data_IF_529593853587
#
_entry.id   IF_529593853587
#
_cell.length_a   1.000
_cell.length_b   1.000
_cell.length_c   1.000
_cell.angle_alpha   90.00
_cell.angle_beta   90.00
_cell.angle_gamma   90.00
#
_symmetry.space_group_name_H-M   'P 1'
#
loop_
_entity.id
_entity.type
_entity.pdbx_description
1 polymer ?
#
# COMPACT_ATOMS: atom_id res chain seq x y z
N UNK A 1 -6.38 -4.87 3.86
CA UNK A 1 -5.81 -3.52 4.00
C UNK A 1 -4.96 -4.04 5.19
N UNK A 2 -3.96 -3.57 5.18
CA UNK A 2 -3.06 -3.75 6.49
C UNK A 2 -2.86 -2.57 7.12
N UNK A 3 -2.52 -2.69 8.73
CA UNK A 3 -1.91 -2.18 9.39
C UNK A 3 -0.60 -1.52 9.04
N UNK A 4 -0.04 -0.23 9.58
CA UNK A 4 1.49 -0.36 9.03
C UNK A 4 1.54 1.32 10.69
N UNK A 5 3.11 1.16 11.02
CA UNK A 5 3.11 1.71 11.95
C UNK A 5 3.04 3.28 11.56
N UNK A 6 2.57 4.17 12.29
CA UNK A 6 2.07 5.73 11.99
C UNK A 6 2.86 6.11 11.28
N UNK A 7 2.19 7.03 10.22
CA UNK A 7 3.73 7.95 9.19
C UNK A 7 2.38 9.13 9.47
N UNK A 8 3.23 10.52 10.00
CA UNK A 8 2.62 11.92 10.07
C UNK A 8 2.94 12.22 8.41
N UNK A 9 1.78 12.69 7.93
CA UNK A 9 1.70 13.47 6.78
C UNK A 9 0.80 14.92 6.85
N UNK A 10 1.70 15.33 5.97
CA UNK A 10 0.79 16.95 6.07
C UNK A 10 -0.39 16.50 4.85
N UNK A 11 -1.91 17.18 5.45
CA UNK A 11 -2.84 16.90 4.44
C UNK A 11 -4.07 18.15 5.24
N UNK A 12 -4.73 19.08 4.62
CA UNK A 12 -5.26 20.27 4.59
C UNK A 12 -4.60 20.85 5.82
N UNK A 13 -3.42 21.19 5.82
CA UNK A 13 -2.98 22.56 6.97
C UNK A 13 -2.95 21.59 8.14
N UNK A 14 -3.03 20.32 8.04
CA UNK A 14 -2.44 20.02 9.43
C UNK A 14 -1.69 18.80 9.45
N UNK A 15 -1.75 18.17 10.35
CA UNK A 15 -0.20 16.68 10.46
C UNK A 15 -1.17 16.07 10.98
N UNK A 16 -1.32 14.68 10.15
CA UNK A 16 -2.53 13.81 10.50
C UNK A 16 -1.71 12.68 10.02
N UNK A 17 -1.84 11.32 10.97
CA UNK A 17 -1.43 10.48 11.23
C UNK A 17 -2.03 8.64 10.18
N UNK A 18 -1.26 8.25 9.05
CA UNK A 18 -1.63 7.03 8.69
C UNK A 18 -1.16 5.92 8.80
N UNK A 19 -2.18 5.16 9.47
CA UNK A 19 -2.47 4.31 9.97
C UNK A 19 -2.63 2.59 9.19
N UNK A 20 -3.17 2.87 7.99
CA UNK A 20 -3.58 1.55 7.09
C UNK A 20 -3.02 1.86 5.64
N UNK A 21 -2.81 0.58 4.95
CA UNK A 21 -2.20 0.67 3.62
C UNK A 21 -3.30 -0.35 3.42
N UNK A 22 -4.28 0.54 2.12
CA UNK A 22 -4.83 -0.45 1.00
C UNK A 22 -4.02 -0.45 -0.14
N UNK A 23 -4.26 -1.44 -1.00
CA UNK A 23 -3.68 -1.95 -2.08
C UNK A 23 -4.80 -2.55 -3.06
N UNK A 24 -4.63 -1.97 -4.39
CA UNK A 24 -5.55 -2.19 -5.21
C UNK A 24 -4.95 -2.78 -6.73
N UNK A 25 -4.67 -3.47 -7.03
CA UNK A 25 -4.61 -4.30 -8.24
C UNK A 25 -5.32 -3.42 -9.37
N UNK A 26 -4.58 -2.42 -10.40
CA UNK A 26 -5.83 -1.46 -11.60
C UNK A 26 -5.33 -2.12 -12.49
N UNK A 27 -4.20 -2.66 -12.99
CA UNK A 27 -3.39 -3.24 -14.43
C UNK A 27 -2.62 -4.44 -14.14
N UNK A 28 -2.57 -5.37 -14.73
CA UNK A 28 -1.88 -6.79 -14.55
C UNK A 28 -2.07 -7.03 -16.18
N UNK A 29 -0.50 -6.97 -16.66
CA UNK A 29 -0.80 -7.36 -17.92
C UNK A 29 -0.70 -9.19 -17.95
N UNK A 30 -0.30 -9.68 -16.78
CA UNK A 30 -0.37 -11.27 -17.01
C UNK A 30 1.08 -11.56 -17.82
N UNK A 31 1.97 -10.62 -17.57
CA UNK A 31 3.25 -11.34 -18.18
C UNK A 31 4.35 -10.95 -17.60
N UNK A 32 4.39 -9.52 -17.26
CA UNK A 32 5.57 -8.86 -16.73
C UNK A 32 5.37 -7.79 -16.04
N UNK A 33 4.32 -7.34 -15.79
CA UNK A 33 4.19 -6.14 -15.29
C UNK A 33 2.76 -5.62 -14.44
N UNK A 34 2.41 -5.39 -13.30
CA UNK A 34 1.31 -5.16 -12.65
C UNK A 34 0.92 -3.35 -11.89
N UNK A 35 0.24 -2.74 -11.89
CA UNK A 35 0.14 -1.26 -11.48
C UNK A 35 -1.03 -1.74 -10.45
N UNK A 36 -0.36 -1.06 -9.10
CA UNK A 36 -1.25 -0.80 -8.14
C UNK A 36 -1.57 0.79 -7.86
N UNK A 37 -2.75 0.23 -7.35
CA UNK A 37 -3.09 2.31 -6.30
C UNK A 37 -3.44 1.67 -5.38
N UNK A 38 -2.37 2.70 -4.54
CA UNK A 38 -2.29 2.75 -2.85
C UNK A 38 -3.06 3.33 -2.40
N UNK A 39 -3.51 3.43 -1.04
CA UNK A 39 -3.84 4.78 -0.49
C UNK A 39 -3.42 4.17 1.07
N UNK A 40 -2.91 5.77 1.31
CA UNK A 40 -2.70 5.20 3.33
C UNK A 40 -4.12 6.17 4.13
N UNK A 41 -4.58 5.60 5.25
CA UNK A 41 -5.69 6.06 5.71
C UNK A 41 -5.47 6.23 7.23
N UNK A 42 -6.01 6.92 7.42
CA UNK A 42 -5.81 7.86 8.87
C UNK A 42 -7.09 6.73 10.05
N UNK A 43 -7.14 6.66 10.57
CA UNK A 43 -8.30 6.15 11.93
C UNK A 43 -9.37 6.16 11.62
N UNK A 44 -9.86 7.06 10.55
CA UNK A 44 -11.59 7.84 10.54
C UNK A 44 -11.26 6.74 9.07
N UNK A 45 -10.50 6.09 8.52
CA UNK A 45 -10.32 5.41 6.85
C UNK A 45 -10.49 6.45 5.95
N UNK A 46 -10.25 8.07 6.16
CA UNK A 46 -10.14 8.75 5.17
C UNK A 46 -8.71 8.65 4.47
N UNK A 47 -8.50 8.82 3.23
CA UNK A 47 -7.69 8.56 2.38
C UNK A 47 -6.51 10.10 2.80
N UNK A 48 -5.10 10.04 2.98
CA UNK A 48 -4.97 10.99 3.51
C UNK A 48 -3.50 11.19 2.64
N UNK A 49 -2.86 10.30 1.78
CA UNK A 49 -1.82 9.85 0.70
C UNK A 49 -2.70 8.47 -0.15
N UNK A 50 -1.71 8.77 -1.36
CA UNK A 50 -2.37 7.94 -2.17
C UNK A 50 -1.63 8.42 -3.47
N UNK A 51 -1.65 6.84 -4.35
CA UNK A 51 -0.59 7.30 -5.67
C UNK A 51 -0.22 5.58 -6.33
N UNK A 52 0.21 5.33 -7.21
CA UNK A 52 0.42 4.05 -8.13
C UNK A 52 2.07 3.61 -8.02
N UNK A 53 1.73 2.84 -8.11
CA UNK A 53 2.90 1.84 -7.97
C UNK A 53 3.37 0.90 -8.84
N UNK A 54 4.28 0.71 -10.01
CA UNK A 54 4.25 -0.32 -11.15
C UNK A 54 5.14 -1.32 -10.95
N UNK A 55 4.92 -2.78 -10.73
CA UNK A 55 5.67 -3.57 -10.32
C UNK A 55 6.51 -4.17 -11.71
N UNK A 56 7.24 -4.60 -12.08
CA UNK A 56 8.15 -4.96 -12.92
C UNK A 56 8.81 -6.30 -12.45
N UNK A 57 9.79 -7.09 -13.69
CA UNK A 57 11.00 -7.58 -13.35
C UNK A 57 11.58 -7.27 -12.78
N UNK A 58 12.58 -8.00 -12.05
CA UNK A 58 12.21 -9.19 -10.84
C UNK A 58 10.88 -9.38 -10.23
N UNK A 59 10.91 -7.85 -9.68
CA UNK A 59 9.88 -8.04 -8.69
C UNK A 59 8.24 -8.77 -9.12
N UNK A 60 8.02 -8.99 -10.06
CA UNK A 60 6.95 -9.10 -10.99
C UNK A 60 6.45 -10.61 -10.73
N UNK A 61 7.72 -11.27 -11.09
CA UNK A 61 7.91 -12.48 -10.86
C UNK A 61 8.38 -13.24 -9.57
N UNK A 62 9.03 -12.70 -8.45
CA UNK A 62 9.30 -12.69 -7.09
C UNK A 62 8.05 -12.88 -6.30
N UNK A 63 7.44 -11.57 -6.71
CA UNK A 63 6.72 -10.52 -5.24
C UNK A 63 5.42 -10.57 -5.68
N UNK A 64 4.53 -11.41 -7.21
CA UNK A 64 3.30 -10.99 -7.18
C UNK A 64 2.61 -12.88 -7.46
N UNK A 65 2.51 -13.33 -6.05
CA UNK A 65 2.71 -14.72 -5.76
C UNK A 65 0.97 -14.52 -4.92
N UNK A 66 1.30 -13.24 -4.02
CA UNK A 66 -0.34 -13.32 -3.71
C UNK A 66 -0.62 -11.98 -2.70
N UNK A 67 -1.83 -12.03 -2.56
CA UNK A 67 -1.90 -10.42 -1.82
C UNK A 67 -1.09 -9.93 -0.71
N UNK A 68 -0.55 -10.86 -0.03
CA UNK A 68 -0.05 -10.13 1.62
C UNK A 68 1.72 -10.11 0.55
N UNK A 69 1.99 -10.93 -0.83
CA UNK A 69 3.31 -10.82 -1.58
C UNK A 69 3.18 -9.39 -1.50
N UNK A 70 2.45 -8.72 -2.52
CA UNK A 70 2.12 -7.34 -3.00
C UNK A 70 1.85 -6.60 -1.89
N UNK A 71 1.29 -6.69 -1.32
CA UNK A 71 1.17 -5.91 0.46
C UNK A 71 2.72 -5.34 1.07
N UNK A 72 3.39 -6.48 0.76
CA UNK A 72 4.99 -6.07 1.36
C UNK A 72 6.01 -5.67 0.50
N UNK A 73 5.93 -5.66 -1.00
CA UNK A 73 6.35 -5.19 -1.90
C UNK A 73 6.31 -3.84 -2.23
N UNK A 74 5.00 -3.58 -2.07
CA UNK A 74 4.20 -2.22 -1.58
C UNK A 74 4.96 -1.47 -0.33
N UNK A 75 4.60 -1.92 0.69
CA UNK A 75 5.46 -1.51 1.86
C UNK A 75 6.79 -1.31 1.66
N UNK A 76 7.68 -1.98 0.99
CA UNK A 76 9.22 -1.73 0.77
C UNK A 76 8.99 -0.92 -0.12
N UNK A 77 8.39 -0.21 -0.94
CA UNK A 77 8.57 0.70 -2.26
C UNK A 77 8.40 1.94 -1.48
N UNK A 78 7.47 2.10 -0.44
CA UNK A 78 6.74 3.04 0.20
C UNK A 78 7.86 3.63 1.81
N UNK A 79 8.92 2.63 1.69
CA UNK A 79 9.33 2.48 3.28
C UNK A 79 8.37 2.23 4.58
N UNK A 80 7.36 1.72 4.50
CA UNK A 80 6.74 1.90 5.35
C UNK A 80 6.66 0.29 5.83
N UNK A 81 6.47 0.06 7.34
CA UNK A 81 6.48 -1.24 8.38
C UNK A 81 4.99 -1.52 8.32
N UNK A 82 4.55 -2.55 7.70
CA UNK A 82 3.89 -3.92 8.20
C UNK A 82 3.40 -3.99 9.45
N UNK A 83 2.60 -3.92 10.23
CA UNK A 83 1.88 -4.63 11.85
C UNK A 83 1.43 -5.37 11.94
N UNK A 84 0.50 -5.78 10.80
CA UNK A 84 -0.27 -7.04 10.94
C UNK A 84 -1.81 -6.73 9.99
N UNK A 85 -2.78 -7.20 10.00
CA UNK A 85 -3.71 -6.91 9.42
C UNK A 85 -4.72 -5.87 9.71
N UNK A 86 -5.16 -5.16 8.80
CA UNK A 86 -6.54 -4.43 9.40
C UNK A 86 -7.78 -5.18 9.51
N UNK A 87 -8.47 -4.90 10.69
CA UNK A 87 -9.73 -6.28 10.83
C UNK A 87 -10.61 -4.91 10.83
N UNK A 88 -11.78 -4.50 10.14
CA UNK A 88 -13.42 -3.81 10.29
C UNK A 88 -13.60 -4.38 11.46
N UNK A 89 -14.17 -3.43 12.43
CA UNK A 89 -14.41 -3.70 13.35
C UNK A 89 -16.50 -3.84 12.91
#
# INVERSE_FOLDING_TARGET
>A
MKKIQPVSIWFNGTIDSAIILNLTCINDNLLNSATFYFQLLDATLLSIANGNLTMIEPDYSQDWGSNDAAYNWAATQLSLTITGEYIPA
#
